data_IF_773451861780
#
_entry.id   IF_773451861780
#
_cell.length_a   1.000
_cell.length_b   1.000
_cell.length_c   1.000
_cell.angle_alpha   90.00
_cell.angle_beta   90.00
_cell.angle_gamma   90.00
#
_symmetry.space_group_name_H-M   'P 1'
#
loop_
_entity.id
_entity.type
_entity.pdbx_description
1 polymer ?
#
# COMPACT_ATOMS: atom_id res chain seq x y z
N UNK A 1 -4.67 5.15 -14.48
CA UNK A 1 -3.28 5.23 -13.39
C UNK A 1 -3.60 3.86 -13.13
N UNK A 2 -2.38 3.29 -13.17
CA UNK A 2 -2.52 1.57 -12.30
C UNK A 2 -1.27 1.96 -11.43
N UNK A 3 -1.78 0.58 -10.29
CA UNK A 3 -1.15 0.62 -8.95
C UNK A 3 0.32 1.13 -8.56
N UNK A 4 0.93 0.35 -9.94
CA UNK A 4 2.52 0.66 -9.46
C UNK A 4 2.63 2.29 -10.08
N UNK A 5 1.89 3.18 -10.87
CA UNK A 5 2.19 4.34 -11.30
C UNK A 5 1.45 4.99 -10.22
N UNK A 6 0.27 5.04 -9.55
CA UNK A 6 -0.30 5.55 -8.13
C UNK A 6 0.97 5.42 -7.33
N UNK A 7 0.98 4.09 -6.51
CA UNK A 7 2.83 4.50 -5.83
C UNK A 7 3.75 5.49 -5.81
N UNK A 8 4.01 5.11 -7.41
CA UNK A 8 5.20 6.03 -8.04
C UNK A 8 5.08 7.59 -7.76
N UNK A 9 4.14 7.74 -8.16
CA UNK A 9 3.14 9.32 -8.13
C UNK A 9 3.33 9.56 -6.34
N UNK A 10 2.56 8.79 -5.68
CA UNK A 10 2.85 9.33 -3.95
C UNK A 10 3.91 9.02 -3.69
N UNK A 11 5.21 8.52 -4.02
CA UNK A 11 7.01 8.41 -3.64
C UNK A 11 7.45 10.00 -4.52
N UNK A 12 7.10 9.78 -5.88
CA UNK A 12 7.32 11.49 -6.05
C UNK A 12 6.87 12.80 -5.51
N UNK A 13 5.33 12.55 -4.82
CA UNK A 13 4.67 13.84 -3.82
C UNK A 13 5.20 13.83 -3.10
N UNK A 14 5.88 12.78 -2.20
CA UNK A 14 6.79 12.99 -0.68
C UNK A 14 8.18 13.29 -1.00
N UNK A 15 8.66 13.37 -1.82
CA UNK A 15 9.89 13.57 -2.37
C UNK A 15 9.56 15.20 -2.79
N UNK A 16 8.91 15.92 -3.71
CA UNK A 16 8.41 17.16 -3.71
C UNK A 16 7.85 17.97 -2.61
N UNK A 17 7.37 17.61 -1.73
CA UNK A 17 6.90 17.92 -0.22
C UNK A 17 8.01 18.45 0.20
N UNK A 18 9.10 17.38 0.42
CA UNK A 18 10.63 17.88 0.42
C UNK A 18 11.45 18.87 0.05
N UNK A 19 11.12 18.83 -1.09
CA UNK A 19 11.83 19.65 -1.93
C UNK A 19 12.01 21.39 -1.39
N UNK A 20 10.34 21.56 -1.44
CA UNK A 20 9.67 22.77 -1.34
C UNK A 20 9.88 23.56 0.07
N UNK A 21 10.19 22.59 0.98
CA UNK A 21 10.12 22.62 2.46
C UNK A 21 11.55 23.41 2.82
N UNK A 22 12.16 22.39 1.75
CA UNK A 22 13.76 22.70 1.97
C UNK A 22 14.61 24.05 1.24
N UNK A 23 13.45 24.41 0.00
CA UNK A 23 13.64 25.49 -0.37
C UNK A 23 12.72 27.18 0.22
N UNK A 24 11.60 26.40 0.58
CA UNK A 24 11.41 27.55 2.14
C UNK A 24 12.02 28.37 2.79
N UNK A 25 12.22 26.93 3.62
CA UNK A 25 13.94 27.41 4.52
C UNK A 25 14.94 28.23 3.80
N UNK A 26 15.70 28.02 3.23
CA UNK A 26 16.65 28.75 2.63
C UNK A 26 15.74 30.07 2.39
N UNK A 27 14.65 30.17 1.41
CA UNK A 27 14.43 31.79 1.07
C UNK A 27 13.82 32.34 2.56
N UNK A 28 13.26 31.80 3.34
CA UNK A 28 13.18 32.34 4.64
C UNK A 28 14.58 32.91 5.32
N UNK A 29 15.42 32.12 5.67
CA UNK A 29 16.89 32.72 5.95
C UNK A 29 17.35 33.52 5.18
N UNK A 30 17.70 33.72 3.77
CA UNK A 30 17.80 34.75 3.22
C UNK A 30 17.12 36.07 3.65
N UNK A 31 15.72 35.91 3.61
CA UNK A 31 14.79 36.79 3.71
C UNK A 31 15.09 37.42 5.28
N UNK A 32 15.06 36.78 5.80
CA UNK A 32 15.37 37.10 7.77
C UNK A 32 16.86 37.97 7.63
N UNK A 33 18.22 37.50 7.14
CA UNK A 33 19.23 38.10 7.27
C UNK A 33 18.87 39.49 6.61
N UNK A 34 18.51 39.58 5.11
CA UNK A 34 18.26 40.44 4.77
C UNK A 34 17.95 42.04 5.57
N UNK A 35 16.28 41.77 6.42
CA UNK A 35 16.21 42.16 8.03
C UNK A 35 16.91 42.70 8.73
N UNK A 36 17.85 41.50 9.13
CA UNK A 36 19.27 42.08 10.31
C UNK A 36 20.24 42.57 9.50
N UNK A 37 20.47 42.97 7.99
CA UNK A 37 21.31 43.85 7.64
C UNK A 37 20.67 45.15 7.40
N UNK A 38 19.65 45.09 7.99
CA UNK A 38 18.97 46.72 7.58
C UNK A 38 18.37 47.18 6.58
N UNK A 39 18.91 46.13 5.09
CA UNK A 39 18.11 45.81 3.75
C UNK A 39 16.81 46.09 3.79
N UNK A 40 16.19 45.65 4.71
CA UNK A 40 14.05 45.29 4.38
C UNK A 40 13.39 45.11 6.04
N UNK A 41 12.66 45.30 5.71
CA UNK A 41 11.55 45.67 7.08
C UNK A 41 11.20 44.42 7.63
N UNK A 42 10.86 44.13 8.76
CA UNK A 42 9.95 42.58 9.24
C UNK A 42 8.51 42.75 8.54
N UNK A 43 8.32 44.04 7.95
CA UNK A 43 7.10 43.84 7.43
C UNK A 43 6.87 42.87 5.50
N UNK A 44 8.25 43.69 4.94
CA UNK A 44 8.47 42.80 3.53
C UNK A 44 8.96 41.26 3.91
N UNK A 45 9.60 40.84 5.25
CA UNK A 45 10.03 39.35 5.49
C UNK A 45 8.47 38.79 5.53
N UNK A 46 7.89 39.24 6.29
CA UNK A 46 6.72 38.09 6.58
C UNK A 46 5.53 38.00 5.38
N UNK A 47 5.74 39.31 4.37
CA UNK A 47 4.62 39.32 3.18
C UNK A 47 5.74 38.30 2.42
N UNK A 48 6.87 37.79 1.89
CA UNK A 48 7.97 36.92 1.48
C UNK A 48 7.65 35.77 2.21
N UNK A 49 7.56 35.36 3.46
CA UNK A 49 7.58 34.17 3.68
C UNK A 49 6.04 33.70 3.51
N UNK A 50 4.98 34.69 3.63
CA UNK A 50 3.31 34.15 3.14
C UNK A 50 3.83 33.48 1.86
N UNK A 51 4.15 34.46 1.03
CA UNK A 51 4.20 34.04 -0.35
C UNK A 51 5.01 33.05 -1.32
N UNK A 52 5.93 32.71 -0.31
CA UNK A 52 6.72 31.50 -0.12
C UNK A 52 5.64 30.00 0.11
N UNK A 53 5.28 30.51 0.95
CA UNK A 53 4.30 29.18 1.85
C UNK A 53 3.02 28.70 0.62
N UNK A 54 2.52 29.71 0.08
CA UNK A 54 1.12 29.81 -1.10
C UNK A 54 1.59 29.29 -2.34
N UNK A 55 2.86 29.81 -2.84
CA UNK A 55 3.30 28.84 -4.05
C UNK A 55 3.76 27.46 -3.82
N UNK A 56 4.46 26.99 -2.87
CA UNK A 56 4.82 25.54 -2.26
C UNK A 56 3.33 24.82 -2.20
N UNK A 57 2.31 25.41 -1.47
CA UNK A 57 1.04 24.67 -0.87
C UNK A 57 0.51 24.58 -2.65
N UNK A 58 -0.03 25.88 -3.20
CA UNK A 58 -0.35 25.55 -4.82
C UNK A 58 0.14 24.46 -5.58
N UNK A 59 1.67 24.52 -5.69
CA UNK A 59 2.29 23.18 -6.65
C UNK A 59 2.22 21.79 -6.11
N UNK A 60 2.22 21.84 -4.62
CA UNK A 60 1.83 20.64 -4.38
C UNK A 60 0.29 19.92 -4.45
N UNK A 61 -1.05 20.81 -4.04
CA UNK A 61 -2.17 20.76 -4.47
C UNK A 61 -2.71 19.95 -5.52
N UNK A 62 -2.05 20.69 -6.91
CA UNK A 62 -2.39 19.95 -8.01
C UNK A 62 -2.02 18.55 -7.81
N UNK A 63 -0.68 17.70 -7.13
CA UNK A 63 -0.33 16.32 -7.15
C UNK A 63 -1.19 15.87 -6.13
N UNK A 64 -1.57 16.28 -5.46
CA UNK A 64 -2.39 15.96 -3.86
C UNK A 64 -3.83 15.32 -4.67
N UNK A 65 -4.56 16.34 -5.47
CA UNK A 65 -5.97 15.91 -5.79
C UNK A 65 -5.77 14.78 -6.65
N UNK A 66 -4.54 15.13 -7.77
CA UNK A 66 -4.44 13.67 -8.61
C UNK A 66 -4.43 12.38 -7.75
N UNK A 67 -4.05 12.06 -7.06
CA UNK A 67 -3.39 11.00 -5.70
C UNK A 67 -4.72 10.74 -5.45
N UNK A 68 -5.41 11.45 -4.91
CA UNK A 68 -6.59 11.50 -4.25
C UNK A 68 -7.74 11.09 -4.83
N UNK A 69 -7.97 11.96 -5.98
CA UNK A 69 -8.89 11.54 -7.21
C UNK A 69 -8.91 10.17 -7.79
N UNK A 70 -7.67 9.23 -7.91
CA UNK A 70 -6.97 8.22 -8.30
C UNK A 70 -6.88 7.34 -7.79
N UNK A 71 -7.37 7.21 -6.13
CA UNK A 71 -7.24 6.03 -5.26
C UNK A 71 -8.58 4.84 -5.93
N UNK A 72 -9.74 5.30 -5.76
CA UNK A 72 -10.47 4.64 -5.64
C UNK A 72 -10.85 3.91 -7.51
N UNK A 73 -10.45 4.45 -8.32
CA UNK A 73 -10.04 3.80 -9.82
C UNK A 73 -8.91 3.25 -10.07
N UNK A 74 -7.94 3.33 -8.37
CA UNK A 74 -6.80 2.30 -8.97
C UNK A 74 -7.13 1.37 -8.02
N UNK A 75 -7.34 1.13 -7.18
CA UNK A 75 -7.96 0.27 -6.49
C UNK A 75 -9.35 -0.66 -7.30
N UNK A 76 -10.14 0.08 -7.70
CA UNK A 76 -10.99 -0.99 -8.01
C UNK A 76 -10.48 -1.58 -9.53
N UNK A 77 -9.47 -0.93 -10.72
CA UNK A 77 -9.26 -1.57 -11.80
C UNK A 77 -8.05 -2.99 -11.22
N UNK A 78 -7.29 -2.81 -10.00
CA UNK A 78 -6.56 -3.86 -9.64
C UNK A 78 -7.54 -4.83 -9.11
N UNK A 79 -8.39 -4.11 -8.05
CA UNK A 79 -9.27 -5.59 -7.83
C UNK A 79 -10.10 -6.02 -8.63
N UNK A 80 -10.51 -5.46 -9.93
CA UNK A 80 -10.79 -6.14 -11.12
C UNK A 80 -9.43 -7.13 -11.74
N UNK A 81 -8.65 -7.16 -11.99
CA UNK A 81 -7.70 -7.55 -12.59
C UNK A 81 -6.97 -9.00 -11.81
N UNK A 82 -7.56 -8.57 -9.94
CA UNK A 82 -6.92 -10.24 -8.79
C UNK A 82 -8.48 -10.61 -8.81
N UNK A 83 -9.57 -10.11 -9.33
CA UNK A 83 -11.07 -11.27 -9.54
C UNK A 83 -10.91 -12.17 -10.86
N UNK A 84 -10.30 -11.30 -12.11
CA UNK A 84 -9.74 -11.85 -13.31
C UNK A 84 -8.79 -13.00 -12.99
N UNK A 85 -7.50 -12.96 -12.00
CA UNK A 85 -6.72 -14.02 -12.24
C UNK A 85 -7.44 -14.80 -10.70
N UNK A 86 -8.09 -14.54 -9.87
CA UNK A 86 -8.97 -15.56 -9.07
C UNK A 86 -10.42 -16.23 -9.60
N UNK A 87 -10.95 -15.68 -10.66
CA UNK A 87 -11.87 -16.33 -11.13
C UNK A 87 -11.73 -17.14 -12.15
N UNK A 88 -10.58 -17.71 -12.33
CA UNK A 88 -10.24 -18.67 -13.48
C UNK A 88 -10.72 -20.03 -13.30
N UNK A 89 -11.99 -20.33 -14.60
CA UNK A 89 -13.05 -21.71 -14.14
C UNK A 89 -12.11 -23.04 -13.60
N UNK A 90 -12.92 -23.78 -12.63
CA UNK A 90 -11.97 -25.16 -12.37
C UNK A 90 -12.49 -25.95 -13.33
N UNK A 91 -10.92 -26.43 -13.51
CA UNK A 91 -10.81 -27.58 -14.66
C UNK A 91 -11.13 -28.96 -13.66
N UNK A 92 -11.91 -29.90 -14.79
CA UNK A 92 -12.65 -31.40 -13.98
C UNK A 92 -11.54 -31.80 -12.72
N UNK A 93 -10.09 -31.60 -13.30
CA UNK A 93 -8.81 -32.26 -12.44
C UNK A 93 -8.60 -31.68 -11.04
N UNK A 94 -9.17 -30.13 -10.93
CA UNK A 94 -9.49 -29.51 -9.69
C UNK A 94 -10.44 -30.20 -8.71
N UNK A 95 -11.56 -30.84 -8.90
CA UNK A 95 -11.87 -31.23 -8.48
C UNK A 95 -11.76 -32.98 -7.87
N UNK A 96 -11.31 -33.47 -8.72
CA UNK A 96 -10.53 -35.02 -8.48
C UNK A 96 -9.47 -34.39 -7.28
N UNK A 97 -8.94 -33.85 -7.65
CA UNK A 97 -7.26 -32.94 -6.79
C UNK A 97 -8.16 -33.24 -5.25
N UNK A 98 -9.01 -32.63 -4.68
CA UNK A 98 -9.87 -31.87 -3.71
C UNK A 98 -10.54 -32.97 -3.20
N UNK A 99 -10.64 -33.76 -3.93
CA UNK A 99 -11.53 -35.12 -3.21
C UNK A 99 -10.36 -36.17 -2.90
N UNK A 100 -9.30 -35.98 -3.01
CA UNK A 100 -8.31 -36.51 -2.71
C UNK A 100 -8.02 -36.13 -1.62
N UNK A 101 -8.09 -34.75 -1.22
CA UNK A 101 -7.73 -34.17 -0.19
C UNK A 101 -8.37 -34.72 1.24
N UNK A 102 -9.84 -35.03 0.60
CA UNK A 102 -10.98 -35.31 1.54
C UNK A 102 -10.63 -36.73 2.64
N UNK A 103 -9.53 -37.77 1.55
CA UNK A 103 -9.20 -39.09 2.19
C UNK A 103 -8.13 -39.20 3.05
N UNK A 104 -7.08 -37.87 2.98
CA UNK A 104 -6.07 -37.88 4.05
C UNK A 104 -6.15 -37.77 5.34
N UNK A 105 -5.41 -38.67 6.03
CA UNK A 105 -5.39 -38.31 7.74
C UNK A 105 -4.64 -37.32 8.18
N UNK A 106 -5.32 -36.33 8.74
CA UNK A 106 -4.86 -34.88 8.87
C UNK A 106 -3.77 -34.85 9.79
N UNK A 107 -3.56 -35.86 10.92
CA UNK A 107 -3.26 -36.09 12.16
C UNK A 107 -1.54 -35.81 11.77
N UNK A 108 -1.22 -36.68 10.41
CA UNK A 108 0.09 -36.59 10.38
C UNK A 108 0.62 -35.11 9.52
N UNK A 109 1.78 -34.65 10.02
CA UNK A 109 2.36 -33.47 9.43
C UNK A 109 2.59 -33.10 7.91
N UNK A 110 2.93 -34.49 7.44
CA UNK A 110 2.88 -34.62 5.94
C UNK A 110 1.81 -34.04 5.06
N UNK A 111 0.67 -34.57 6.01
CA UNK A 111 -0.84 -34.59 5.16
C UNK A 111 -0.99 -33.02 5.12
N UNK A 112 -0.65 -32.33 6.26
CA UNK A 112 -1.10 -30.52 6.63
C UNK A 112 -0.11 -29.83 5.47
N UNK A 113 1.12 -30.03 5.49
CA UNK A 113 1.70 -29.59 4.73
C UNK A 113 0.92 -29.56 3.13
N UNK A 114 0.76 -30.84 2.66
CA UNK A 114 0.01 -30.86 1.61
C UNK A 114 -1.11 -29.86 1.12
N UNK A 115 -1.84 -30.23 2.75
CA UNK A 115 -2.89 -29.01 2.33
C UNK A 115 -2.92 -27.60 2.23
N UNK A 116 -1.60 -27.24 2.92
CA UNK A 116 -1.02 -25.67 2.46
C UNK A 116 -0.84 -25.52 1.28
N UNK A 117 -0.35 -26.46 0.43
CA UNK A 117 0.36 -26.64 -0.41
C UNK A 117 -1.01 -26.38 -1.53
N UNK A 118 -1.78 -26.96 -1.43
CA UNK A 118 -3.26 -27.24 -2.23
C UNK A 118 -3.69 -25.77 -2.51
N UNK A 119 -4.41 -25.22 -0.94
CA UNK A 119 -4.32 -24.22 -0.48
C UNK A 119 -3.87 -23.28 -1.03
N UNK A 120 -2.66 -22.97 -1.14
CA UNK A 120 -2.09 -22.07 -1.82
C UNK A 120 -2.24 -22.26 -3.35
N UNK A 121 -2.12 -23.37 -4.07
CA UNK A 121 -2.58 -23.81 -5.63
C UNK A 121 -3.60 -22.95 -6.22
N UNK A 122 -4.80 -23.20 -5.54
CA UNK A 122 -6.24 -22.85 -5.69
C UNK A 122 -6.54 -21.23 -4.67
N UNK A 123 -5.82 -21.00 -4.20
CA UNK A 123 -5.95 -19.33 -3.58
C UNK A 123 -6.98 -18.97 -4.97
N UNK A 124 -8.39 -18.10 -4.48
CA UNK A 124 -8.94 -17.46 -5.82
C UNK A 124 -9.99 -17.91 -6.25
N UNK A 125 -9.70 -19.47 -7.02
CA UNK A 125 -10.88 -20.15 -6.99
C UNK A 125 -12.07 -20.16 -6.04
N UNK A 126 -12.82 -19.78 -5.64
CA UNK A 126 -13.74 -19.74 -4.85
C UNK A 126 -14.40 -20.84 -4.76
N UNK A 127 -14.85 -21.62 -5.25
CA UNK A 127 -15.74 -22.91 -5.14
C UNK A 127 -14.56 -23.96 -4.35
N UNK A 128 -13.28 -23.43 -4.76
CA UNK A 128 -12.42 -25.01 -4.60
C UNK A 128 -12.25 -24.36 -2.56
N UNK A 129 -12.19 -22.90 -2.53
CA UNK A 129 -11.84 -22.49 -1.52
C UNK A 129 -13.01 -22.74 -0.50
N UNK A 130 -13.92 -22.78 -0.67
CA UNK A 130 -15.63 -23.42 -0.48
C UNK A 130 -15.03 -24.34 0.36
N UNK A 131 -14.64 -25.67 -0.44
CA UNK A 131 -14.66 -26.91 -0.21
C UNK A 131 -13.40 -27.04 0.70
N UNK A 132 -12.21 -25.97 0.55
CA UNK A 132 -11.18 -26.10 1.74
C UNK A 132 -11.05 -25.70 2.94
N UNK A 133 -12.24 -24.80 2.72
CA UNK A 133 -12.58 -24.14 4.47
C UNK A 133 -13.21 -24.60 4.78
N UNK A 134 -14.58 -25.71 4.02
CA UNK A 134 -15.42 -26.60 4.48
C UNK A 134 -14.47 -27.83 5.34
N UNK A 135 -12.80 -28.07 4.62
CA UNK A 135 -12.63 -29.50 5.53
C UNK A 135 -11.54 -28.79 6.38
N UNK A 136 -11.45 -27.70 6.29
CA UNK A 136 -10.41 -27.29 7.78
C UNK A 136 -11.47 -26.85 8.63
N UNK A 137 -12.61 -26.67 8.25
CA UNK A 137 -13.69 -26.39 9.58
C UNK A 137 -14.04 -28.13 10.34
N UNK A 138 -14.10 -28.92 9.52
CA UNK A 138 -14.08 -30.28 9.99
C UNK A 138 -13.08 -30.43 10.78
N UNK A 139 -11.93 -30.79 10.03
CA UNK A 139 -10.87 -30.75 11.07
C UNK A 139 -10.82 -30.33 12.11
N UNK A 140 -10.77 -29.35 12.30
CA UNK A 140 -10.69 -27.87 13.49
C UNK A 140 -11.27 -28.32 14.33
N UNK A 141 -12.90 -28.61 14.09
CA UNK A 141 -13.97 -29.24 15.31
C UNK A 141 -13.35 -30.54 15.58
N UNK A 142 -12.99 -31.65 15.20
CA UNK A 142 -12.48 -32.69 15.71
C UNK A 142 -10.75 -32.84 16.09
N UNK A 143 -10.10 -31.91 15.71
CA UNK A 143 -8.49 -32.05 15.93
C UNK A 143 -7.85 -30.52 16.39
N UNK A 144 -8.49 -29.60 16.18
CA UNK A 144 -7.97 -28.31 16.52
C UNK A 144 -6.78 -27.71 15.96
N UNK A 145 -6.67 -28.48 14.43
CA UNK A 145 -5.73 -28.22 13.76
C UNK A 145 -5.68 -27.18 12.51
N UNK A 146 -5.23 -26.03 12.62
CA UNK A 146 -5.58 -25.03 11.28
C UNK A 146 -4.71 -25.93 10.23
N UNK A 147 -5.43 -25.65 8.86
CA UNK A 147 -5.29 -26.21 7.64
C UNK A 147 -4.43 -25.43 6.80
N UNK A 148 -5.01 -24.21 6.38
CA UNK A 148 -5.02 -23.45 5.87
C UNK A 148 -4.46 -22.21 5.83
N UNK A 149 -3.42 -21.80 4.67
CA UNK A 149 -2.70 -20.59 4.96
C UNK A 149 -3.50 -19.46 4.40
N UNK A 150 -2.96 -18.44 3.93
CA UNK A 150 -3.74 -16.87 3.59
C UNK A 150 -4.92 -17.57 2.17
N UNK A 151 -6.27 -16.47 2.41
CA UNK A 151 -6.97 -16.54 1.57
C UNK A 151 -7.38 -15.98 0.16
N UNK A 152 -7.75 -16.01 -1.01
CA UNK A 152 -8.41 -14.53 -1.63
C UNK A 152 -9.07 -13.69 -0.88
N UNK A 153 -9.43 -13.71 0.04
CA UNK A 153 -9.93 -12.55 0.91
C UNK A 153 -8.79 -11.98 1.76
N UNK A 154 -7.53 -12.33 2.07
CA UNK A 154 -6.82 -12.12 2.49
C UNK A 154 -5.49 -11.33 1.42
N UNK A 155 -5.82 -11.41 0.37
CA UNK A 155 -5.18 -10.58 -0.83
C UNK A 155 -6.12 -9.84 -1.17
N UNK A 156 -7.49 -9.81 -1.35
CA UNK A 156 -8.23 -8.00 -1.71
C UNK A 156 -8.05 -7.52 -0.10
N UNK A 157 -8.19 -7.69 0.95
CA UNK A 157 -7.65 -6.90 1.65
C UNK A 157 -5.89 -6.46 1.95
N UNK A 158 -5.19 -7.59 1.63
CA UNK A 158 -3.78 -6.84 1.49
C UNK A 158 -3.89 -5.59 0.45
N UNK A 159 -4.75 -5.48 -0.83
CA UNK A 159 -4.65 -4.86 -1.27
C UNK A 159 -5.55 -3.27 -0.80
N UNK A 160 -6.39 -3.34 -0.19
CA UNK A 160 -7.02 -2.29 0.80
C UNK A 160 -6.29 -1.34 1.39
N UNK A 161 -5.55 -2.45 2.28
CA UNK A 161 -4.60 -2.07 3.14
C UNK A 161 -3.47 -1.33 2.56
N UNK A 162 -2.57 -1.49 1.51
CA UNK A 162 -1.71 -1.10 0.92
C UNK A 162 -2.06 0.24 0.14
N UNK A 163 -3.43 0.50 -0.53
CA UNK A 163 -3.82 1.59 -0.73
C UNK A 163 -4.21 2.21 0.01
N UNK A 164 -4.83 2.05 0.85
CA UNK A 164 -5.42 3.02 2.45
C UNK A 164 -3.89 3.53 3.13
N UNK A 165 -2.68 2.68 3.27
CA UNK A 165 -1.33 3.09 3.55
C UNK A 165 -0.84 4.14 2.63
N UNK A 166 -0.58 4.07 1.43
CA UNK A 166 -0.35 5.36 0.28
C UNK A 166 -0.80 6.09 0.58
N UNK A 167 -2.56 6.37 0.84
CA UNK A 167 -3.38 7.01 1.51
C UNK A 167 -2.75 7.95 3.01
N UNK A 168 -2.15 7.50 3.93
CA UNK A 168 -2.18 7.65 4.78
C UNK A 168 -1.19 8.20 4.70
N UNK A 169 0.22 8.05 3.88
CA UNK A 169 1.31 8.59 3.65
C UNK A 169 1.09 10.14 2.84
N UNK A 170 0.17 10.38 1.78
CA UNK A 170 0.09 11.05 0.97
C UNK A 170 -0.33 12.27 1.87
N UNK A 171 -1.33 11.99 2.82
CA UNK A 171 -2.71 12.75 3.40
C UNK A 171 -1.36 13.38 4.66
N UNK A 172 -0.54 12.60 5.05
CA UNK A 172 0.42 12.80 6.09
C UNK A 172 1.45 14.25 5.69
N UNK A 173 2.05 14.10 4.46
CA UNK A 173 2.71 14.94 3.89
C UNK A 173 1.78 16.15 3.42
N UNK A 174 0.69 16.09 3.12
CA UNK A 174 -0.24 17.11 2.33
C UNK A 174 -0.53 18.44 3.57
N UNK A 175 -0.44 18.08 4.59
CA UNK A 175 -0.35 19.41 5.84
C UNK A 175 1.14 19.65 5.98
N UNK A 176 1.47 20.18 5.32
CA UNK A 176 2.78 21.18 5.62
C UNK A 176 3.25 21.83 6.83
N UNK A 177 4.01 21.49 7.87
CA UNK A 177 4.54 22.02 9.00
C UNK A 177 6.32 22.70 8.43
N UNK A 178 6.06 24.25 8.49
CA UNK A 178 6.78 24.51 8.31
C UNK A 178 8.19 24.74 9.42
N UNK A 179 7.59 25.34 10.62
CA UNK A 179 7.73 25.83 11.53
C UNK A 179 8.87 24.62 12.42
N UNK A 180 8.48 23.39 12.45
CA UNK A 180 8.85 22.35 13.36
C UNK A 180 9.68 21.65 12.68
N UNK A 181 10.84 22.00 11.98
CA UNK A 181 11.62 21.00 10.95
C UNK A 181 12.95 21.03 11.47
N UNK A 182 13.10 19.73 11.78
CA UNK A 182 14.69 19.03 11.68
C UNK A 182 14.90 17.73 11.32
N UNK A 183 16.09 16.96 11.44
CA UNK A 183 16.41 15.83 10.81
C UNK A 183 15.42 14.34 10.84
N UNK A 184 14.58 14.78 12.05
CA UNK A 184 13.14 13.83 12.06
C UNK A 184 12.61 13.96 10.85
N UNK A 185 11.89 15.09 9.90
CA UNK A 185 11.68 14.70 8.03
C UNK A 185 12.32 14.02 7.09
N UNK A 186 13.87 13.54 7.24
CA UNK A 186 14.36 12.65 6.14
C UNK A 186 13.82 11.79 7.14
N UNK A 187 13.94 11.03 7.77
CA UNK A 187 13.78 9.84 8.35
C UNK A 187 12.29 9.78 8.33
N UNK A 188 11.28 10.66 8.83
CA UNK A 188 9.74 10.42 8.19
C UNK A 188 9.70 10.25 7.36
N UNK A 189 10.16 10.53 5.97
CA UNK A 189 10.07 10.69 4.17
C UNK A 189 10.75 9.28 3.82
N UNK A 190 11.85 8.88 4.44
CA UNK A 190 12.31 7.87 4.23
C UNK A 190 12.10 6.55 4.82
N UNK A 191 11.54 6.36 6.39
CA UNK A 191 10.45 5.33 6.60
C UNK A 191 9.08 5.31 5.48
N UNK A 192 8.47 6.38 5.50
CA UNK A 192 7.06 6.37 4.61
C UNK A 192 7.50 6.25 3.20
N UNK A 193 9.03 6.48 2.28
CA UNK A 193 8.67 5.68 0.95
C UNK A 193 9.39 4.11 1.30
N UNK A 194 10.11 3.88 2.62
CA UNK A 194 10.10 2.45 3.24
C UNK A 194 8.98 1.41 3.02
N UNK A 195 8.17 2.13 3.78
CA UNK A 195 6.80 1.74 3.77
C UNK A 195 6.09 1.42 2.52
N UNK A 196 5.97 1.91 2.16
CA UNK A 196 5.00 2.22 0.92
C UNK A 196 5.96 1.15 -0.27
N UNK A 197 7.04 1.02 -0.56
CA UNK A 197 8.11 0.09 -1.43
C UNK A 197 7.76 -1.71 -0.89
N UNK A 198 7.99 -1.63 0.43
CA UNK A 198 7.58 -2.66 1.36
C UNK A 198 6.26 -3.31 1.24
N UNK A 199 5.19 -2.38 1.64
CA UNK A 199 4.36 -3.04 1.10
C UNK A 199 3.72 -3.27 0.16
N UNK A 200 4.11 -2.66 -0.70
CA UNK A 200 3.64 -3.20 -2.34
C UNK A 200 4.02 -4.40 -2.86
N UNK A 201 6.06 -4.30 -2.26
CA UNK A 201 6.77 -5.17 -2.50
C UNK A 201 6.20 -6.61 -2.49
N UNK A 202 5.41 -6.45 -1.01
CA UNK A 202 5.10 -7.95 -0.01
C UNK A 202 3.76 -8.16 -0.98
N UNK A 203 2.75 -7.27 -1.16
CA UNK A 203 1.48 -7.53 -2.21
C UNK A 203 1.90 -8.05 -3.40
N UNK A 204 2.97 -7.33 -4.30
CA UNK A 204 2.87 -8.01 -5.40
C UNK A 204 4.00 -9.24 -5.72
N UNK A 205 4.21 -9.79 -4.76
CA UNK A 205 5.04 -11.08 -4.35
C UNK A 205 4.00 -11.85 -4.21
N UNK A 206 3.12 -11.77 -3.13
CA UNK A 206 1.99 -12.76 -3.18
C UNK A 206 0.96 -12.60 -4.60
N UNK A 207 0.58 -11.21 -5.03
CA UNK A 207 -0.25 -11.63 -6.19
C UNK A 207 0.78 -12.46 -6.86
N UNK A 208 1.75 -12.36 -7.48
CA UNK A 208 2.69 -13.20 -8.17
C UNK A 208 2.27 -14.79 -7.91
N UNK A 209 2.69 -14.99 -6.61
CA UNK A 209 2.61 -16.82 -5.84
C UNK A 209 0.84 -17.12 -6.45
N UNK A 210 0.11 -16.38 -6.18
CA UNK A 210 -0.86 -16.77 -6.58
C UNK A 210 -1.59 -16.63 -8.63
N UNK A 211 -0.85 -16.06 -9.07
CA UNK A 211 -1.02 -15.83 -10.49
C UNK A 211 -0.32 -16.96 -11.45
N UNK A 212 0.73 -17.84 -10.74
CA UNK A 212 1.25 -19.25 -10.83
C UNK A 212 0.39 -20.43 -11.14
#
# INVERSE_FOLDING_TARGET
>A
MNLTEYKNNAIVYIDLVHSEILDYKKKAEEANQKVLDGKYTRVYYNEKISSFREQATNKLQALYDKLISAREDVLNAELEQLQAILNKPAQVDNFAEIEMLKMLDYRKSENVEIYRRYSKKYIGNKLVEAVLKQIEADVYKEHNVFLMGETSTDLEQKLKDLVSRIDSKVVQFHVIDYDNYLTVLEMYISGAKGTINRDYDDYISKKAENGK
#
